data_IF_617844443203
#
_entry.id   IF_617844443203
#
_cell.length_a   1.000
_cell.length_b   1.000
_cell.length_c   1.000
_cell.angle_alpha   90.00
_cell.angle_beta   90.00
_cell.angle_gamma   90.00
#
_symmetry.space_group_name_H-M   'P 1'
#
loop_
_entity.id
_entity.type
_entity.pdbx_description
1 polymer ?
#
# COMPACT_ATOMS: atom_id res chain seq x y z
N UNK A 1 0.15 -9.71 18.63
CA UNK A 1 0.86 -9.21 20.03
C UNK A 1 2.08 -8.23 19.45
N UNK A 2 2.24 -7.21 20.41
CA UNK A 2 3.56 -6.45 20.46
C UNK A 2 4.41 -7.04 21.16
N UNK A 3 5.76 -7.20 20.83
CA UNK A 3 6.67 -7.94 21.59
C UNK A 3 7.66 -7.15 21.08
N UNK A 4 9.23 -7.27 22.30
CA UNK A 4 10.81 -7.28 21.97
C UNK A 4 11.26 -8.51 21.80
N UNK A 5 12.19 -8.84 20.67
CA UNK A 5 13.21 -9.95 20.52
C UNK A 5 13.41 -10.42 21.64
N UNK A 6 13.61 -11.08 22.08
CA UNK A 6 14.44 -11.52 23.74
C UNK A 6 15.99 -12.45 23.24
N UNK A 7 15.40 -13.37 22.47
CA UNK A 7 16.22 -14.89 22.36
C UNK A 7 15.94 -15.41 20.79
N UNK A 8 16.74 -15.78 19.74
CA UNK A 8 16.88 -16.57 18.98
C UNK A 8 17.16 -18.33 19.68
N UNK A 9 16.23 -19.33 19.77
CA UNK A 9 16.58 -20.67 19.81
C UNK A 9 16.89 -21.22 18.97
N UNK A 10 17.44 -22.15 18.44
CA UNK A 10 17.85 -22.87 16.88
C UNK A 10 17.55 -21.77 15.82
N UNK A 11 16.88 -22.50 14.69
CA UNK A 11 17.27 -22.12 13.09
C UNK A 11 15.88 -21.50 13.14
N UNK A 12 14.28 -21.84 14.27
CA UNK A 12 12.94 -21.50 13.69
C UNK A 12 12.30 -21.42 14.79
N UNK A 13 12.81 -20.84 15.85
CA UNK A 13 12.24 -20.58 17.33
C UNK A 13 12.65 -18.97 17.83
N UNK A 14 11.95 -17.91 18.26
CA UNK A 14 12.26 -17.03 18.26
C UNK A 14 11.49 -16.62 19.71
N UNK A 15 12.06 -15.96 20.42
CA UNK A 15 11.47 -15.70 22.50
C UNK A 15 11.47 -14.16 22.20
N UNK A 16 10.14 -14.15 22.77
CA UNK A 16 9.29 -12.41 21.98
C UNK A 16 8.84 -12.52 23.88
N UNK A 17 9.33 -10.72 24.04
CA UNK A 17 8.97 -10.48 25.35
C UNK A 17 8.00 -9.70 25.26
N UNK A 18 6.93 -9.80 25.71
CA UNK A 18 5.72 -8.78 25.69
C UNK A 18 4.93 -7.80 26.59
N UNK A 19 4.23 -7.07 26.74
CA UNK A 19 4.19 -5.70 27.76
C UNK A 19 4.27 -6.45 29.00
N UNK A 20 3.74 -7.50 29.40
CA UNK A 20 3.70 -7.83 30.79
C UNK A 20 5.04 -8.62 31.17
N UNK A 21 5.87 -8.40 30.28
CA UNK A 21 7.36 -8.76 30.70
C UNK A 21 7.04 -11.01 30.60
N UNK A 22 6.31 -10.81 30.24
CA UNK A 22 5.56 -12.43 29.97
C UNK A 22 6.41 -12.77 28.28
N UNK A 23 7.14 -13.58 28.35
CA UNK A 23 7.66 -14.12 27.28
C UNK A 23 7.21 -15.45 26.79
N UNK A 24 6.84 -15.07 25.13
CA UNK A 24 6.07 -15.82 24.20
C UNK A 24 7.01 -16.56 23.23
N UNK A 25 6.87 -17.59 22.74
CA UNK A 25 7.58 -18.37 22.15
C UNK A 25 7.33 -18.34 20.53
N UNK A 26 7.88 -17.89 19.00
CA UNK A 26 7.19 -18.06 18.15
C UNK A 26 8.00 -18.56 17.02
N UNK A 27 7.26 -19.61 16.50
CA UNK A 27 8.07 -20.70 15.75
C UNK A 27 7.64 -20.39 14.19
N UNK A 28 8.40 -19.97 13.64
CA UNK A 28 8.77 -18.98 12.47
C UNK A 28 8.69 -20.09 11.16
N UNK A 29 8.33 -21.38 11.37
CA UNK A 29 8.57 -22.20 10.43
C UNK A 29 7.44 -21.78 9.14
N UNK A 30 7.61 -21.52 7.99
CA UNK A 30 6.50 -21.20 7.24
C UNK A 30 6.16 -19.67 7.75
N UNK A 31 6.68 -18.05 8.96
CA UNK A 31 6.29 -17.13 8.61
C UNK A 31 6.44 -16.88 7.81
N UNK A 32 5.76 -15.86 7.71
CA UNK A 32 6.49 -14.10 6.68
C UNK A 32 6.97 -13.35 7.73
N UNK A 33 8.22 -12.97 7.31
CA UNK A 33 8.65 -11.55 7.93
C UNK A 33 8.45 -10.47 6.69
N UNK A 34 8.11 -9.31 7.66
CA UNK A 34 7.47 -8.38 6.58
C UNK A 34 8.60 -7.39 8.31
N UNK A 35 9.61 -6.65 6.85
CA UNK A 35 10.64 -5.30 7.55
C UNK A 35 9.69 -4.22 6.93
N UNK A 36 9.49 -3.53 7.87
CA UNK A 36 8.88 -1.86 7.96
C UNK A 36 9.76 -0.82 7.85
N UNK A 37 10.20 -0.17 6.76
CA UNK A 37 11.14 0.61 6.29
C UNK A 37 11.24 2.09 7.45
N UNK A 38 12.40 2.40 8.02
CA UNK A 38 12.80 3.42 8.72
C UNK A 38 11.95 4.23 8.85
N UNK A 39 11.68 5.55 9.54
CA UNK A 39 11.36 6.51 9.98
C UNK A 39 12.50 7.42 9.28
N UNK A 40 13.45 7.71 9.04
CA UNK A 40 14.78 8.42 9.23
C UNK A 40 14.78 9.06 8.06
N UNK A 41 14.09 7.97 6.35
CA UNK A 41 13.92 8.17 5.26
C UNK A 41 12.67 9.26 4.52
N UNK A 42 12.04 10.03 5.49
CA UNK A 42 10.42 10.70 5.38
C UNK A 42 10.47 11.88 5.42
N UNK A 43 11.66 12.98 5.02
CA UNK A 43 12.12 14.03 5.19
C UNK A 43 10.53 14.49 4.24
N UNK A 44 10.06 14.18 3.01
CA UNK A 44 9.47 14.65 2.10
C UNK A 44 8.01 13.35 2.30
N UNK A 45 7.45 13.50 3.07
CA UNK A 45 5.88 12.97 3.06
C UNK A 45 4.48 13.40 4.19
N UNK A 46 3.53 13.03 3.38
CA UNK A 46 1.82 13.81 3.55
C UNK A 46 1.60 14.20 5.36
N UNK A 47 1.95 15.27 5.61
CA UNK A 47 1.73 15.92 7.12
C UNK A 47 0.07 15.56 7.46
N UNK A 48 -0.59 15.37 6.64
CA UNK A 48 -1.71 15.66 7.10
C UNK A 48 -2.72 13.66 7.30
N UNK A 49 -1.61 12.51 7.19
CA UNK A 49 -2.39 11.71 7.60
C UNK A 49 -2.16 11.11 8.90
N UNK A 50 -1.14 11.65 9.48
CA UNK A 50 -1.16 11.53 10.94
C UNK A 50 0.55 12.68 10.73
N UNK A 51 0.76 12.95 12.21
CA UNK A 51 1.80 13.55 12.71
C UNK A 51 3.20 13.08 11.90
N UNK A 52 3.46 12.37 11.12
CA UNK A 52 4.37 11.44 10.96
C UNK A 52 4.01 11.50 8.99
N UNK A 53 5.13 11.53 8.31
CA UNK A 53 5.28 11.40 6.86
C UNK A 53 5.31 9.87 6.80
N UNK A 54 4.65 9.70 5.29
CA UNK A 54 4.38 7.84 5.21
C UNK A 54 5.95 7.63 4.61
N UNK A 55 6.14 6.56 4.19
CA UNK A 55 7.48 6.45 3.35
C UNK A 55 6.73 5.96 2.02
N UNK A 56 7.45 6.40 0.97
CA UNK A 56 7.64 5.70 -0.44
C UNK A 56 7.68 4.19 -0.65
N UNK A 57 8.11 3.09 0.42
CA UNK A 57 8.52 1.97 0.36
C UNK A 57 7.22 1.14 0.77
N UNK A 58 7.09 0.13 -0.14
CA UNK A 58 6.26 -1.17 0.60
C UNK A 58 6.93 -1.79 1.44
N UNK A 59 6.39 -2.73 2.29
CA UNK A 59 6.66 -3.96 3.18
C UNK A 59 7.46 -4.83 2.43
N UNK A 60 8.92 -4.88 2.82
CA UNK A 60 9.61 -6.20 2.10
C UNK A 60 9.16 -7.48 2.70
N UNK A 61 8.46 -7.83 2.07
CA UNK A 61 8.35 -9.83 2.60
C UNK A 61 9.63 -10.29 1.95
N UNK A 62 10.02 -10.83 3.40
CA UNK A 62 11.75 -11.50 3.40
C UNK A 62 10.81 -12.82 4.05
N UNK A 63 11.59 -14.42 3.40
CA UNK A 63 11.52 -15.56 4.33
C UNK A 63 12.15 -15.96 5.48
N UNK A 64 11.90 -16.46 6.26
CA UNK A 64 12.70 -16.28 7.69
C UNK A 64 14.43 -17.19 7.48
N UNK A 65 14.38 -17.91 6.16
CA UNK A 65 15.95 -18.49 6.23
C UNK A 65 16.42 -17.67 5.74
N UNK A 66 16.18 -16.30 5.10
CA UNK A 66 16.94 -15.22 4.64
C UNK A 66 17.26 -14.30 5.54
N UNK A 67 16.62 -14.20 6.98
CA UNK A 67 16.75 -13.16 8.18
C UNK A 67 18.19 -13.98 8.67
N UNK A 68 19.38 -13.60 8.57
CA UNK A 68 21.08 -14.17 9.44
C UNK A 68 21.23 -13.65 10.41
N UNK A 69 20.36 -12.39 10.92
CA UNK A 69 20.58 -11.60 12.04
C UNK A 69 19.75 -10.64 12.75
N UNK A 70 19.35 -10.87 14.00
CA UNK A 70 18.26 -10.14 14.60
C UNK A 70 18.98 -9.50 15.69
N UNK A 71 19.11 -8.42 16.35
CA UNK A 71 19.89 -8.01 17.51
C UNK A 71 18.64 -7.65 18.25
N UNK A 72 18.94 -8.39 19.41
CA UNK A 72 18.18 -8.57 20.81
C UNK A 72 17.56 -6.86 21.32
N UNK A 73 15.92 -7.04 21.54
CA UNK A 73 15.17 -5.75 21.64
C UNK A 73 14.86 -5.03 20.21
N UNK A 74 14.90 -5.63 19.07
CA UNK A 74 13.86 -5.56 18.45
C UNK A 74 12.84 -5.67 17.95
N UNK A 75 12.05 -4.48 17.60
CA UNK A 75 10.24 -4.69 18.19
C UNK A 75 10.09 -5.27 16.76
N UNK A 76 8.66 -5.99 17.38
CA UNK A 76 7.92 -6.92 16.46
C UNK A 76 6.35 -6.94 16.68
N UNK A 77 5.68 -6.87 15.35
CA UNK A 77 4.10 -7.05 15.75
C UNK A 77 4.06 -8.85 15.19
N UNK A 78 3.42 -9.58 16.01
CA UNK A 78 3.39 -10.81 15.48
C UNK A 78 1.83 -11.57 15.60
N UNK A 79 1.29 -12.02 14.58
CA UNK A 79 0.09 -12.33 14.13
C UNK A 79 -0.18 -13.51 13.73
N UNK A 80 -0.81 -14.58 14.13
CA UNK A 80 -0.94 -15.98 14.22
C UNK A 80 -1.66 -16.63 15.29
N UNK A 81 -1.61 -17.49 15.02
CA UNK A 81 -2.97 -18.38 16.36
C UNK A 81 -2.16 -19.01 17.37
N UNK A 82 -2.35 -18.81 18.26
CA UNK A 82 -1.51 -19.22 19.78
C UNK A 82 -2.02 -20.37 20.36
N UNK A 83 -0.94 -21.53 20.02
CA UNK A 83 -0.81 -22.79 21.01
C UNK A 83 -0.41 -22.54 22.62
N UNK A 84 -0.84 -23.86 22.79
CA UNK A 84 -0.37 -23.97 24.29
C UNK A 84 0.58 -25.09 24.44
N UNK A 85 1.91 -25.79 24.35
CA UNK A 85 2.50 -26.76 24.09
C UNK A 85 3.66 -27.13 24.99
N UNK A 86 4.11 -27.63 25.79
CA UNK A 86 5.28 -27.86 26.96
C UNK A 86 5.39 -27.06 27.74
N UNK A 87 4.05 -26.50 28.24
CA UNK A 87 4.01 -25.35 29.40
C UNK A 87 4.08 -24.29 28.88
N UNK A 88 4.58 -23.75 27.45
CA UNK A 88 4.93 -22.50 26.62
C UNK A 88 3.60 -22.05 25.85
N UNK A 89 3.34 -20.94 25.74
CA UNK A 89 2.47 -20.05 24.68
C UNK A 89 3.44 -19.96 23.28
N UNK A 90 3.08 -20.56 22.43
CA UNK A 90 3.79 -20.59 20.78
C UNK A 90 3.03 -20.15 19.65
N UNK A 91 2.97 -19.29 19.06
CA UNK A 91 2.37 -18.72 17.90
C UNK A 91 2.89 -19.14 16.73
N UNK A 92 2.29 -20.52 15.67
CA UNK A 92 2.38 -20.97 14.92
C UNK A 92 1.73 -20.69 13.56
N UNK A 93 1.99 -20.75 12.30
CA UNK A 93 1.58 -20.70 11.58
C UNK A 93 0.52 -21.79 10.95
N UNK A 94 -0.12 -22.16 10.77
CA UNK A 94 -1.79 -22.73 10.60
C UNK A 94 -1.84 -22.52 8.75
N UNK A 95 -2.23 -23.63 8.41
CA UNK A 95 -3.19 -23.24 6.55
C UNK A 95 -4.28 -22.12 6.24
N UNK A 96 -4.78 -21.55 7.95
CA UNK A 96 -5.80 -21.01 7.79
C UNK A 96 -5.64 -19.65 7.90
N UNK A 97 -4.39 -19.97 8.99
CA UNK A 97 -4.04 -18.30 9.31
C UNK A 97 -2.54 -18.68 9.61
N UNK A 98 -1.78 -17.57 8.24
CA UNK A 98 -0.35 -17.73 8.07
C UNK A 98 0.22 -16.68 9.11
N UNK A 99 1.30 -17.62 9.90
CA UNK A 99 2.38 -16.62 11.37
C UNK A 99 2.89 -15.17 9.72
N UNK A 100 2.50 -14.24 10.27
CA UNK A 100 2.71 -12.86 10.15
C UNK A 100 3.93 -12.03 10.92
N UNK A 101 5.58 -11.97 10.66
CA UNK A 101 5.79 -11.33 11.99
C UNK A 101 6.51 -9.63 11.00
N UNK A 102 5.77 -8.67 11.68
CA UNK A 102 6.00 -7.22 11.35
C UNK A 102 7.16 -6.67 12.33
N UNK A 103 8.13 -6.63 11.36
CA UNK A 103 9.38 -6.02 12.16
C UNK A 103 9.39 -4.32 11.89
N UNK A 104 9.39 -3.41 12.96
CA UNK A 104 9.38 -2.41 12.85
C UNK A 104 10.07 -1.57 13.92
N UNK A 105 10.55 -0.11 13.68
CA UNK A 105 11.21 0.73 13.87
C UNK A 105 10.22 2.38 14.34
N UNK A 106 10.27 2.61 15.79
CA UNK A 106 9.26 3.91 15.68
C UNK A 106 8.26 3.83 16.85
N UNK A 107 7.19 4.35 17.16
CA UNK A 107 6.47 4.27 17.87
C UNK A 107 4.98 3.50 17.48
N UNK A 108 5.07 2.18 18.48
CA UNK A 108 3.87 1.62 18.04
C UNK A 108 2.48 2.32 17.89
N UNK A 109 1.96 3.35 18.10
CA UNK A 109 0.32 3.90 17.96
C UNK A 109 0.54 4.06 16.07
N UNK A 110 2.11 4.52 15.76
CA UNK A 110 2.15 4.55 14.02
C UNK A 110 2.14 3.11 13.46
N UNK A 111 2.15 2.13 14.22
CA UNK A 111 2.18 0.37 13.35
C UNK A 111 1.58 0.54 12.54
N UNK A 112 0.11 0.93 13.03
CA UNK A 112 -1.11 -0.08 12.26
C UNK A 112 -1.22 0.65 10.85
N UNK A 113 -1.40 2.54 10.57
CA UNK A 113 -1.06 3.71 9.53
C UNK A 113 -0.54 2.97 8.71
N UNK A 114 1.23 3.01 9.35
CA UNK A 114 2.31 2.50 8.62
C UNK A 114 2.08 1.13 7.83
N UNK A 115 1.69 0.08 8.35
CA UNK A 115 1.29 -1.40 8.18
C UNK A 115 0.51 -1.44 6.73
N UNK A 116 -0.43 -0.64 7.01
CA UNK A 116 -1.83 -0.49 6.05
C UNK A 116 -1.36 0.66 4.67
N UNK A 117 -0.67 1.36 4.99
CA UNK A 117 0.35 1.96 3.83
C UNK A 117 1.20 1.49 3.23
N UNK A 118 2.19 1.10 4.38
CA UNK A 118 3.69 0.53 3.25
C UNK A 118 2.68 -1.06 2.64
N UNK A 119 1.75 -1.91 3.07
CA UNK A 119 1.10 -3.25 2.91
C UNK A 119 0.22 -3.07 1.33
N UNK A 120 -0.01 -1.55 0.93
CA UNK A 120 -0.18 -1.80 -0.87
C UNK A 120 1.09 -1.28 -1.13
N UNK A 121 0.92 -2.29 -2.26
CA UNK A 121 1.89 -1.74 -3.60
C UNK A 121 2.12 -1.14 -4.07
N UNK A 122 3.00 -0.27 -4.53
CA UNK A 122 3.51 1.16 -4.78
C UNK A 122 3.27 1.05 -6.18
N UNK A 123 3.13 -0.01 -6.93
CA UNK A 123 2.47 0.00 -8.76
C UNK A 123 1.90 -1.60 -8.67
N UNK A 124 0.60 -1.32 -8.72
CA UNK A 124 -0.48 -2.91 -8.86
C UNK A 124 0.19 -3.20 -10.81
N UNK A 125 -0.08 -2.22 -11.20
CA UNK A 125 0.37 -2.32 -12.97
C UNK A 125 2.03 -2.73 -13.08
N UNK A 126 2.43 -2.20 -12.33
CA UNK A 126 4.23 -2.87 -12.08
C UNK A 126 4.47 -3.73 -11.20
N UNK A 127 4.52 -4.81 -12.01
CA UNK A 127 5.32 -6.20 -11.36
C UNK A 127 6.90 -6.65 -12.23
N UNK A 128 6.95 -7.66 -11.87
CA UNK A 128 8.38 -7.84 -12.58
C UNK A 128 8.09 -8.44 -14.23
N UNK A 129 6.73 -9.15 -14.00
CA UNK A 129 6.38 -9.48 -15.33
C UNK A 129 5.61 -8.53 -16.24
N UNK A 130 5.51 -7.50 -15.83
CA UNK A 130 4.84 -6.38 -16.72
C UNK A 130 6.12 -6.31 -17.98
N UNK A 131 6.92 -5.57 -18.02
CA UNK A 131 7.98 -5.29 -19.20
C UNK A 131 8.21 -6.48 -19.82
N UNK A 132 7.98 -7.90 -19.52
CA UNK A 132 7.55 -9.12 -20.70
C UNK A 132 6.35 -8.97 -20.89
N UNK A 133 5.48 -8.99 -20.34
CA UNK A 133 4.06 -8.68 -20.83
C UNK A 133 3.74 -7.54 -21.94
N UNK A 134 4.46 -6.43 -22.07
CA UNK A 134 4.28 -5.23 -22.50
C UNK A 134 5.57 -5.57 -23.65
N UNK A 135 6.56 -5.95 -23.82
CA UNK A 135 7.72 -6.46 -24.89
C UNK A 135 6.94 -7.78 -25.96
N UNK A 136 6.20 -8.85 -25.09
CA UNK A 136 5.26 -9.86 -25.59
C UNK A 136 4.50 -9.52 -26.28
N UNK A 137 3.26 -8.58 -26.16
CA UNK A 137 2.49 -7.66 -26.40
C UNK A 137 3.13 -7.02 -28.13
N UNK A 138 3.67 -6.03 -27.89
CA UNK A 138 4.72 -5.30 -29.47
C UNK A 138 5.12 -6.34 -30.08
N UNK A 139 5.60 -7.52 -29.79
CA UNK A 139 5.99 -7.96 -30.62
C UNK A 139 5.17 -8.63 -31.05
N UNK A 140 4.33 -9.43 -30.86
CA UNK A 140 3.03 -10.19 -31.51
C UNK A 140 1.90 -9.19 -32.12
N UNK A 141 2.25 -7.79 -31.90
CA UNK A 141 1.23 -6.51 -32.53
C UNK A 141 2.38 -6.71 -33.71
N UNK A 142 3.68 -6.51 -33.68
CA UNK A 142 4.66 -6.14 -35.05
C UNK A 142 4.46 -7.07 -36.09
N UNK A 143 4.31 -8.26 -35.17
CA UNK A 143 4.16 -9.78 -36.40
C UNK A 143 3.10 -9.34 -36.96
N UNK A 144 1.92 -9.30 -36.40
CA UNK A 144 0.52 -9.16 -36.84
C UNK A 144 0.58 -8.41 -38.15
N UNK A 145 1.25 -7.21 -37.85
CA UNK A 145 1.18 -5.80 -38.62
C UNK A 145 1.98 -6.16 -39.94
N UNK A 146 3.43 -6.63 -39.70
CA UNK A 146 3.97 -7.04 -40.76
C UNK A 146 3.20 -8.33 -42.20
N UNK A 147 2.48 -9.37 -41.14
CA UNK A 147 1.34 -10.30 -41.74
C UNK A 147 0.34 -9.30 -42.72
N UNK A 148 -0.09 -8.27 -41.68
CA UNK A 148 -1.01 -7.67 -42.26
C UNK A 148 -1.02 -6.27 -43.65
N UNK A 149 0.44 -5.82 -43.47
CA UNK A 149 0.91 -5.34 -44.02
C UNK A 149 1.37 -6.13 -45.65
N UNK A 150 1.88 -7.68 -46.16
CA UNK A 150 1.46 -8.41 -47.02
C UNK A 150 0.40 -8.53 -47.59
N UNK A 151 -0.50 -8.87 -47.20
CA UNK A 151 -1.74 -9.34 -47.16
C UNK A 151 -3.10 -8.47 -47.30
N UNK A 152 -2.29 -7.07 -46.95
CA UNK A 152 -3.75 -6.34 -47.10
C UNK A 152 -3.58 -5.65 -48.26
N UNK A 153 -4.59 -5.11 -49.06
CA UNK A 153 -4.42 -4.16 -49.82
C UNK A 153 -5.31 -2.80 -49.39
N UNK A 154 -5.61 -2.85 -48.00
CA UNK A 154 -5.88 -1.51 -47.48
C UNK A 154 -5.09 -0.78 -46.64
N UNK A 155 -4.56 -0.09 -47.42
CA UNK A 155 -3.27 1.29 -46.64
C UNK A 155 -3.82 1.77 -44.91
N UNK A 156 -5.34 1.97 -45.21
CA UNK A 156 -5.56 2.64 -43.90
C UNK A 156 -5.52 1.60 -42.75
N UNK A 157 -5.61 -0.23 -42.83
CA UNK A 157 -5.84 -0.57 -41.80
C UNK A 157 -4.22 -1.18 -41.68
N UNK A 158 -3.45 -1.09 -42.68
CA UNK A 158 -2.27 -1.29 -42.33
C UNK A 158 -1.03 -0.29 -41.50
N UNK A 159 -1.75 0.86 -41.85
CA UNK A 159 -1.64 2.04 -41.21
C UNK A 159 -1.81 2.06 -39.79
N UNK A 160 -3.37 1.49 -38.96
CA UNK A 160 -3.49 1.29 -37.90
C UNK A 160 -3.03 0.71 -37.24
N UNK A 161 -2.53 -0.79 -37.70
CA UNK A 161 -2.15 -2.03 -37.63
C UNK A 161 -0.51 -1.87 -36.91
N UNK A 162 0.06 -0.85 -37.97
CA UNK A 162 1.62 -0.39 -37.14
C UNK A 162 1.36 0.48 -36.12
N UNK A 163 0.64 1.22 -36.22
CA UNK A 163 -0.24 2.74 -35.02
C UNK A 163 0.04 2.00 -33.85
N UNK A 164 -1.34 0.53 -33.43
CA UNK A 164 -1.42 0.08 -32.55
C UNK A 164 -0.50 -1.02 -32.07
N UNK A 165 0.74 -1.40 -33.19
CA UNK A 165 2.03 -2.17 -32.94
C UNK A 165 2.99 -1.45 -31.99
N UNK A 166 2.95 0.40 -32.24
CA UNK A 166 3.94 1.41 -31.57
C UNK A 166 3.21 2.23 -30.43
N UNK A 167 2.04 1.57 -30.08
CA UNK A 167 1.33 2.65 -29.19
C UNK A 167 2.17 2.36 -27.82
N UNK A 168 2.20 0.84 -27.13
CA UNK A 168 3.23 0.84 -26.21
C UNK A 168 4.47 1.34 -25.92
N UNK A 169 4.92 1.62 -27.05
CA UNK A 169 6.34 2.72 -27.39
C UNK A 169 6.36 3.88 -27.34
N UNK A 170 5.21 4.21 -27.39
CA UNK A 170 4.45 6.05 -27.44
C UNK A 170 4.92 6.19 -25.73
N UNK A 171 4.61 5.60 -25.07
CA UNK A 171 4.69 5.83 -23.76
C UNK A 171 6.07 6.26 -23.55
N UNK A 172 7.09 6.09 -23.70
CA UNK A 172 8.57 6.23 -23.43
C UNK A 172 8.97 7.75 -24.48
N UNK A 173 8.39 8.02 -25.33
CA UNK A 173 8.17 9.59 -26.23
C UNK A 173 8.21 10.34 -25.38
N UNK A 174 9.14 11.51 -25.23
CA UNK A 174 8.88 12.60 -24.79
C UNK A 174 7.83 13.48 -24.15
N UNK A 175 6.74 13.92 -25.06
CA UNK A 175 5.51 14.20 -24.21
C UNK A 175 5.01 13.27 -23.77
N UNK A 176 5.30 11.80 -23.69
CA UNK A 176 4.17 10.44 -23.36
C UNK A 176 5.43 10.91 -21.86
N UNK A 177 6.51 11.07 -21.63
CA UNK A 177 7.26 10.92 -20.11
C UNK A 177 6.85 11.76 -19.38
N UNK A 178 6.51 13.48 -19.72
CA UNK A 178 5.94 14.18 -19.26
C UNK A 178 4.71 14.21 -18.24
N UNK A 179 4.02 13.70 -19.47
CA UNK A 179 2.50 12.93 -18.90
C UNK A 179 2.50 12.00 -18.29
N UNK A 180 4.03 11.14 -18.53
CA UNK A 180 3.55 10.38 -17.40
C UNK A 180 4.31 10.52 -15.70
N UNK A 181 4.78 11.64 -15.44
CA UNK A 181 4.76 12.22 -14.56
C UNK A 181 3.57 13.09 -13.76
N UNK A 182 2.79 13.12 -14.46
CA UNK A 182 1.30 13.73 -13.98
C UNK A 182 0.71 12.79 -13.56
N UNK A 183 0.48 11.43 -14.41
CA UNK A 183 -0.04 10.30 -14.23
C UNK A 183 0.63 9.66 -12.96
N UNK A 184 1.47 9.72 -12.52
CA UNK A 184 2.21 9.16 -11.31
C UNK A 184 2.20 9.94 -10.50
N UNK A 185 1.52 11.44 -10.33
CA UNK A 185 1.16 12.17 -9.25
C UNK A 185 0.03 11.94 -9.11
N UNK A 186 -1.00 11.45 -10.03
CA UNK A 186 -2.31 11.35 -9.51
C UNK A 186 -2.70 10.01 -9.12
N UNK A 187 -1.62 8.80 -9.60
CA UNK A 187 -1.55 7.74 -9.01
C UNK A 187 -1.28 7.58 -7.53
N UNK A 188 -0.10 8.40 -7.45
CA UNK A 188 0.28 8.33 -5.63
C UNK A 188 -0.70 9.16 -4.95
N UNK A 189 -1.65 10.24 -5.32
CA UNK A 189 -2.75 10.44 -5.02
C UNK A 189 -4.01 9.32 -4.35
N UNK A 190 -4.17 8.85 -5.80
CA UNK A 190 -5.13 7.54 -5.57
C UNK A 190 -5.01 6.56 -4.64
N UNK A 191 -3.72 6.54 -4.71
CA UNK A 191 -3.29 5.33 -3.91
C UNK A 191 -3.31 6.08 -2.56
N UNK A 192 -2.88 6.95 -1.90
CA UNK A 192 -3.31 8.00 -0.97
C UNK A 192 -4.64 7.90 -0.01
N UNK A 193 -5.71 8.00 -1.10
CA UNK A 193 -6.80 7.84 -0.79
C UNK A 193 -7.52 6.54 -0.39
N UNK A 194 -6.94 5.38 -0.99
CA UNK A 194 -6.87 4.08 -1.00
C UNK A 194 -6.59 4.26 1.04
N UNK A 195 -5.41 4.18 0.95
CA UNK A 195 -4.94 3.86 1.78
C UNK A 195 -5.93 4.48 2.92
N UNK A 196 -6.18 5.63 2.89
CA UNK A 196 -7.13 6.34 3.98
C UNK A 196 -8.65 5.59 4.17
N UNK A 197 -9.05 5.58 2.99
CA UNK A 197 -10.13 4.38 3.21
C UNK A 197 -10.02 2.90 3.68
N UNK A 198 -8.69 2.34 3.81
CA UNK A 198 -8.83 1.13 4.27
C UNK A 198 -8.27 1.48 5.88
N UNK A 199 -8.16 2.77 6.38
CA UNK A 199 -7.32 2.79 7.33
C UNK A 199 -8.76 3.23 8.15
N UNK A 200 -9.84 3.63 7.61
CA UNK A 200 -11.21 4.36 8.11
C UNK A 200 -12.08 2.92 8.74
N UNK A 201 -11.98 2.57 7.42
CA UNK A 201 -12.68 1.04 7.48
C UNK A 201 -12.40 0.02 8.70
N UNK A 202 -11.16 0.18 9.47
CA UNK A 202 -10.52 -0.62 10.57
C UNK A 202 -11.19 -0.42 11.73
N UNK A 203 -11.59 1.10 11.59
CA UNK A 203 -12.34 1.78 12.80
C UNK A 203 -14.01 1.61 12.39
N UNK A 204 -14.24 1.65 11.75
CA UNK A 204 -16.05 0.88 11.34
C UNK A 204 -16.11 -0.63 11.85
N UNK A 205 -15.45 -1.78 11.98
CA UNK A 205 -15.68 -2.82 12.79
C UNK A 205 -16.29 -2.63 13.80
N UNK A 206 -17.34 -3.57 14.18
CA UNK A 206 -18.49 -3.30 15.39
C UNK A 206 -18.17 -3.66 16.57
N UNK A 207 -17.18 -4.38 16.68
CA UNK A 207 -16.38 -4.25 18.07
C UNK A 207 -15.61 -3.20 18.68
N UNK A 208 -15.87 -2.30 18.12
CA UNK A 208 -14.74 -1.18 18.97
C UNK A 208 -16.12 0.09 18.77
N UNK A 209 -16.82 -0.07 19.91
CA UNK A 209 -17.92 1.01 19.92
C UNK A 209 -17.82 2.23 19.98
N UNK A 210 -19.04 3.18 19.27
CA UNK A 210 -18.60 4.54 19.02
C UNK A 210 -19.35 5.38 20.47
N UNK A 211 -18.45 6.36 20.13
CA UNK A 211 -19.15 7.32 21.62
C UNK A 211 -19.06 8.56 20.86
N UNK A 212 -20.24 9.41 21.33
CA UNK A 212 -20.48 10.82 21.02
C UNK A 212 -19.39 11.89 21.54
N UNK A 213 -18.96 12.74 20.89
CA UNK A 213 -17.40 13.87 21.69
C UNK A 213 -18.48 14.85 22.94
N UNK A 214 -19.88 14.48 22.92
CA UNK A 214 -20.79 15.19 23.72
C UNK A 214 -20.36 14.57 25.35
N UNK A 215 -20.13 13.68 25.06
CA UNK A 215 -20.18 12.68 26.58
C UNK A 215 -18.74 12.13 27.17
N UNK A 216 -18.03 12.86 26.72
CA UNK A 216 -16.85 12.44 27.82
C UNK A 216 -15.76 13.80 27.14
N UNK A 217 -15.73 14.94 27.84
CA UNK A 217 -14.35 16.06 27.71
C UNK A 217 -13.20 16.02 28.39
N UNK A 218 -12.45 13.94 27.65
CA UNK A 218 -11.39 14.01 27.65
C UNK A 218 -10.29 14.73 26.94
N UNK A 219 -8.61 14.48 27.07
CA UNK A 219 -7.55 15.25 26.08
C UNK A 219 -8.35 14.13 24.74
N UNK A 220 -8.36 14.71 23.63
CA UNK A 220 -8.23 14.17 21.67
C UNK A 220 -6.87 13.84 21.93
N UNK A 221 -6.22 13.16 22.26
CA UNK A 221 -4.87 12.76 21.72
C UNK A 221 -4.33 12.59 20.07
N UNK A 222 -5.43 12.43 19.16
CA UNK A 222 -4.97 12.24 17.83
C UNK A 222 -6.47 12.68 16.60
N UNK A 223 -6.93 13.77 16.29
CA UNK A 223 -7.00 13.57 15.03
C UNK A 223 -7.11 12.95 13.62
N UNK A 224 -8.19 12.66 13.39
CA UNK A 224 -7.64 11.78 11.59
C UNK A 224 -8.61 12.74 10.44
N UNK A 225 -8.22 13.38 10.42
CA UNK A 225 -9.03 13.92 8.72
C UNK A 225 -8.63 13.57 7.41
N UNK A 226 -9.51 13.54 6.92
CA UNK A 226 -8.78 12.70 5.33
C UNK A 226 -8.25 14.03 4.71
N UNK A 227 -7.81 14.04 3.81
CA UNK A 227 -6.42 14.81 3.23
C UNK A 227 -7.85 15.53 2.16
N UNK A 228 -7.42 17.10 2.01
CA UNK A 228 -8.38 17.51 1.80
C UNK A 228 -10.02 17.93 2.39
N UNK A 229 -10.24 17.02 3.25
CA UNK A 229 -11.83 17.32 3.67
C UNK A 229 -11.86 18.71 4.33
N UNK A 230 -12.54 19.30 4.39
CA UNK A 230 -12.82 20.54 4.81
C UNK A 230 -14.36 21.46 5.52
N UNK A 231 -14.74 20.03 5.89
CA UNK A 231 -16.34 20.02 6.40
C UNK A 231 -16.09 19.98 7.74
N UNK A 232 -16.54 20.72 8.41
CA UNK A 232 -16.60 20.65 9.73
C UNK A 232 -17.94 19.81 9.94
N UNK A 233 -17.96 18.35 10.97
CA UNK A 233 -18.90 17.76 10.72
C UNK A 233 -18.74 17.74 12.76
N UNK A 234 -20.25 16.71 13.28
CA UNK A 234 -19.94 16.69 14.36
C UNK A 234 -19.05 15.27 14.77
N UNK A 235 -17.79 15.64 15.28
CA UNK A 235 -16.38 14.73 15.43
C UNK A 235 -17.26 13.74 16.67
N UNK A 236 -16.38 12.69 16.27
CA UNK A 236 -16.68 11.22 16.56
C UNK A 236 -15.76 10.63 17.14
N UNK A 237 -15.36 9.96 18.16
CA UNK A 237 -14.58 10.06 18.81
C UNK A 237 -14.47 7.93 18.41
N UNK A 238 -13.60 7.43 18.58
CA UNK A 238 -13.34 5.76 18.71
C UNK A 238 -11.82 5.94 19.55
N UNK A 239 -12.51 4.88 20.98
CA UNK A 239 -11.55 4.64 21.82
C UNK A 239 -10.83 3.64 21.23
N UNK A 240 -9.72 3.36 20.67
CA UNK A 240 -9.00 2.08 20.70
C UNK A 240 -8.98 0.63 21.98
N UNK A 241 -9.00 -0.26 21.77
CA UNK A 241 -9.45 -1.37 22.38
C UNK A 241 -8.07 -1.67 22.83
N UNK A 242 -7.86 -2.05 24.31
CA UNK A 242 -6.85 -2.27 25.34
C UNK A 242 -5.91 -3.54 24.78
N UNK A 243 -6.04 -3.94 23.87
CA UNK A 243 -5.75 -5.51 23.19
C UNK A 243 -4.16 -4.89 22.35
N UNK A 244 -4.01 -3.54 21.94
CA UNK A 244 -3.12 -3.35 21.73
C UNK A 244 -2.28 -2.54 22.19
N UNK A 245 -2.66 -2.91 23.60
CA UNK A 245 -1.16 -1.98 25.12
C UNK A 245 -1.85 -0.19 24.62
N UNK A 246 -2.87 0.11 24.27
CA UNK A 246 -2.94 1.76 23.99
C UNK A 246 -3.93 1.78 24.84
N UNK A 247 -4.36 1.53 26.17
CA UNK A 247 -5.72 1.55 26.48
C UNK A 247 -5.64 3.14 26.90
N UNK A 248 -6.76 3.80 26.90
CA UNK A 248 -6.68 5.10 26.78
C UNK A 248 -6.62 6.41 26.22
N UNK A 249 -6.34 5.48 24.66
CA UNK A 249 -6.03 6.55 23.56
C UNK A 249 -7.17 6.40 23.04
N UNK A 250 -7.71 8.17 22.57
CA UNK A 250 -9.20 8.18 21.56
C UNK A 250 -8.27 8.99 20.28
N UNK A 251 -9.16 8.19 19.34
CA UNK A 251 -8.98 8.88 18.05
C UNK A 251 -10.66 9.38 17.69
N UNK A 252 -10.36 10.86 17.30
CA UNK A 252 -11.33 11.73 16.79
C UNK A 252 -11.70 11.83 15.00
N UNK A 253 -12.36 11.76 14.76
CA UNK A 253 -13.07 12.18 13.53
C UNK A 253 -13.73 13.05 13.33
N UNK A 254 -13.64 13.60 12.02
CA UNK A 254 -14.05 15.13 12.01
C UNK A 254 -15.76 14.51 11.05
N UNK A 255 -15.95 13.58 10.97
CA UNK A 255 -17.28 13.03 10.79
C UNK A 255 -17.37 11.42 10.66
N UNK A 256 -18.63 11.11 10.85
CA UNK A 256 -18.96 9.70 10.57
C UNK A 256 -18.17 8.81 9.62
N UNK A 257 -17.59 7.72 10.04
CA UNK A 257 -16.25 6.74 9.49
C UNK A 257 -16.66 6.53 8.13
N UNK A 258 -18.53 5.76 7.99
CA UNK A 258 -18.96 5.77 6.52
C UNK A 258 -19.13 6.91 5.49
N UNK A 259 -19.32 8.00 5.67
CA UNK A 259 -19.13 8.92 5.11
C UNK A 259 -17.61 9.59 4.80
N UNK A 260 -16.51 9.51 5.33
CA UNK A 260 -15.10 9.72 5.39
C UNK A 260 -14.67 8.20 4.13
N UNK A 261 -15.16 7.43 4.65
CA UNK A 261 -14.82 6.01 3.73
C UNK A 261 -15.47 6.32 2.29
N UNK A 262 -16.82 6.67 2.33
CA UNK A 262 -17.14 6.99 1.08
C UNK A 262 -16.81 8.43 -0.04
N UNK A 263 -16.31 9.18 0.73
CA UNK A 263 -15.67 10.00 0.22
C UNK A 263 -13.63 9.97 -0.21
N UNK A 264 -13.18 9.25 0.73
CA UNK A 264 -11.96 8.69 0.16
C UNK A 264 -12.30 8.12 -1.14
N UNK A 265 -13.27 6.62 -1.29
CA UNK A 265 -13.75 5.94 -2.38
C UNK A 265 -13.53 6.87 -3.75
N UNK A 266 -14.70 8.10 -3.28
CA UNK A 266 -14.80 8.50 -4.46
C UNK A 266 -13.35 9.69 -5.11
N UNK A 267 -13.20 9.71 -3.99
CA UNK A 267 -11.53 10.42 -4.45
C UNK A 267 -10.46 9.60 -4.61
N UNK A 268 -10.57 8.63 -4.39
CA UNK A 268 -9.44 7.63 -4.99
C UNK A 268 -9.80 7.19 -6.55
N UNK A 269 -11.31 7.03 -6.76
CA UNK A 269 -11.37 6.69 -8.24
C UNK A 269 -11.27 7.47 -8.82
N UNK A 270 -11.83 8.91 -8.36
CA UNK A 270 -11.52 9.99 -9.48
C UNK A 270 -9.92 10.19 -9.93
N UNK A 271 -9.28 10.26 -9.04
CA UNK A 271 -7.70 10.08 -9.62
C UNK A 271 -7.05 8.74 -10.13
N UNK A 272 -7.84 8.12 -10.24
CA UNK A 272 -7.43 6.82 -11.00
C UNK A 272 -8.08 6.99 -12.33
N UNK A 273 -9.01 7.61 -12.65
CA UNK A 273 -9.68 8.27 -13.69
C UNK A 273 -9.13 9.02 -14.35
N UNK A 274 -8.33 10.03 -13.78
CA UNK A 274 -7.40 11.12 -14.00
C UNK A 274 -6.59 10.91 -15.09
N UNK A 275 -5.60 9.77 -14.03
CA UNK A 275 -4.53 8.80 -14.40
C UNK A 275 -4.87 8.27 -15.43
N UNK A 276 -5.69 7.80 -15.90
CA UNK A 276 -6.37 6.91 -17.09
C UNK A 276 -6.19 7.93 -18.39
N UNK A 277 -6.72 9.34 -17.95
CA UNK A 277 -7.21 10.23 -18.99
C UNK A 277 -5.72 10.51 -19.43
N UNK A 278 -4.71 10.99 -18.63
CA UNK A 278 -3.51 11.62 -18.73
C UNK A 278 -2.70 10.95 -19.54
N UNK A 279 -2.81 9.08 -19.20
CA UNK A 279 -1.95 8.56 -20.11
C UNK A 279 -2.61 8.33 -21.42
N UNK A 280 -3.92 7.96 -21.89
CA UNK A 280 -4.71 7.90 -22.79
C UNK A 280 -3.95 9.36 -23.74
N UNK A 281 -3.85 10.87 -23.19
CA UNK A 281 -3.39 11.87 -23.57
C UNK A 281 -2.36 11.96 -24.45
N UNK A 282 -1.39 11.53 -23.39
CA UNK A 282 0.13 11.15 -23.92
C UNK A 282 0.20 10.21 -24.97
N UNK A 283 -0.88 9.21 -25.05
CA UNK A 283 -0.42 7.93 -26.82
C UNK A 283 -1.22 8.98 -27.51
N UNK A 284 -2.32 9.71 -27.42
CA UNK A 284 -2.53 10.47 -28.20
C UNK A 284 -1.75 11.45 -28.77
N UNK A 285 -0.87 12.26 -28.35
CA UNK A 285 -0.18 13.05 -28.34
C UNK A 285 1.11 12.91 -28.91
N UNK A 286 1.43 11.40 -28.55
CA UNK A 286 2.66 11.20 -29.28
C UNK A 286 1.95 9.93 -30.65
N UNK A 287 1.15 9.84 -30.97
CA UNK A 287 0.31 8.90 -32.21
C UNK A 287 0.24 10.45 -33.10
N UNK A 288 -0.44 11.92 -33.11
CA UNK A 288 -0.36 12.60 -33.42
C UNK A 288 0.78 13.46 -33.82
N UNK A 289 1.77 13.20 -33.31
CA UNK A 289 3.38 13.92 -33.24
C UNK A 289 4.19 13.31 -34.65
N UNK A 290 3.37 11.59 -34.39
CA UNK A 290 4.21 10.74 -34.97
C UNK A 290 3.25 10.49 -36.53
N UNK A 291 2.26 10.46 -36.52
CA UNK A 291 1.65 11.20 -37.89
C UNK A 291 2.08 12.64 -38.36
N UNK A 292 2.80 13.60 -37.80
CA UNK A 292 2.58 15.07 -38.25
C UNK A 292 4.64 14.60 -39.08
N UNK A 293 5.38 13.82 -38.17
CA UNK A 293 6.60 13.41 -38.84
C UNK A 293 6.74 12.62 -40.08
N UNK A 294 5.55 11.22 -40.35
CA UNK A 294 5.25 10.61 -41.33
C UNK A 294 4.87 11.29 -42.27
N UNK A 295 3.89 12.39 -42.26
CA UNK A 295 3.99 13.36 -43.68
C UNK A 295 4.23 14.32 -43.97
N UNK A 296 5.80 14.71 -43.48
CA UNK A 296 6.33 15.61 -43.99
C UNK A 296 7.75 14.98 -44.51
N UNK A 297 8.09 13.77 -44.41
CA UNK A 297 9.48 12.95 -45.23
C UNK A 297 8.60 12.20 -46.22
#
# INVERSE_FOLDING_TARGET
MLGKLEALEGDNVIWVRGPQNKTITVEMRKGAVFFMPPLKSLEKLYPHLLPVPLPAFSLKKVPWDDVFSLTEGTKMYISGDLFYEDGRYTFRSTKETPLMVLIYNGDPLHLVSRAVWCGRQNNEFWNFLTPWSFLSGILLLLILSVYLLQNSANYLLQFLSISMALLPLMLFLPPGVLLFNLYKTFWDTARRYRAERDLMKLVVHPENGYMNLKDQPGQTHYSRQPSTWNRSGNAVLHRINASLGLADSTISFPDSPERLVRFCRYKAFLYEALAGLVLLAGMLVNSYVLWIVLNWF
#
